data_IF_565326594063
#
_entry.id   IF_565326594063
#
_cell.length_a   1.000
_cell.length_b   1.000
_cell.length_c   1.000
_cell.angle_alpha   90.00
_cell.angle_beta   90.00
_cell.angle_gamma   90.00
#
_symmetry.space_group_name_H-M   'P 1'
#
loop_
_entity.id
_entity.type
_entity.pdbx_description
1 polymer ?
#
# COMPACT_ATOMS: atom_id res chain seq x y z
N UNK A 1 -20.79 -27.56 -48.94
CA UNK A 1 -20.48 -28.65 -48.42
C UNK A 1 -20.04 -28.93 -47.22
N UNK A 2 -20.35 -29.41 -45.64
CA UNK A 2 -19.83 -29.68 -45.05
C UNK A 2 -19.31 -31.31 -44.91
N UNK A 3 -18.22 -32.11 -44.91
CA UNK A 3 -17.65 -32.71 -44.49
C UNK A 3 -16.27 -32.57 -44.36
N UNK A 4 -15.40 -32.97 -42.94
CA UNK A 4 -15.63 -33.73 -42.55
C UNK A 4 -14.50 -33.63 -41.26
N UNK A 5 -14.15 -33.53 -39.96
CA UNK A 5 -13.65 -33.33 -39.22
C UNK A 5 -13.48 -35.14 -38.72
N UNK A 6 -12.85 -36.08 -38.94
CA UNK A 6 -12.75 -37.21 -38.67
C UNK A 6 -12.20 -37.23 -36.75
N UNK A 7 -12.35 -37.74 -35.80
CA UNK A 7 -12.28 -38.07 -34.52
C UNK A 7 -10.52 -38.36 -34.48
N UNK A 8 -9.35 -37.61 -34.29
CA UNK A 8 -8.41 -37.99 -33.29
C UNK A 8 -8.52 -38.63 -32.00
N UNK A 9 -8.44 -40.01 -32.10
CA UNK A 9 -8.11 -41.49 -31.03
C UNK A 9 -7.48 -40.14 -29.62
N UNK A 10 -8.69 -39.97 -28.54
CA UNK A 10 -8.13 -39.88 -27.43
C UNK A 10 -6.87 -40.99 -26.74
N UNK A 11 -5.44 -40.12 -26.95
CA UNK A 11 -4.51 -40.89 -26.56
C UNK A 11 -4.69 -41.74 -25.01
N UNK A 12 -4.97 -42.67 -24.69
CA UNK A 12 -5.36 -42.97 -23.64
C UNK A 12 -3.93 -42.91 -22.69
N UNK A 13 -3.85 -41.93 -21.82
CA UNK A 13 -2.91 -42.03 -20.67
C UNK A 13 -2.48 -42.61 -19.61
N UNK A 14 -2.33 -43.91 -19.78
CA UNK A 14 -1.69 -44.61 -19.66
C UNK A 14 -1.89 -44.39 -17.40
N UNK A 15 -2.67 -44.68 -16.15
CA UNK A 15 -2.91 -44.13 -15.13
C UNK A 15 -1.28 -44.69 -14.29
N UNK A 16 -0.62 -43.34 -14.35
CA UNK A 16 0.42 -43.55 -13.48
C UNK A 16 0.26 -44.47 -11.97
N UNK A 17 1.34 -44.55 -11.78
CA UNK A 17 0.90 -45.94 -10.74
C UNK A 17 0.41 -44.94 -9.35
N UNK A 18 -0.09 -45.44 -8.83
CA UNK A 18 -1.03 -45.04 -7.27
C UNK A 18 0.29 -44.83 -6.69
N UNK A 19 0.86 -43.59 -6.34
CA UNK A 19 1.73 -43.67 -5.28
C UNK A 19 1.24 -43.69 -4.18
N UNK A 20 1.21 -45.22 -3.43
CA UNK A 20 1.13 -45.28 -1.93
C UNK A 20 1.68 -44.28 -1.22
N UNK A 21 0.96 -43.28 -0.27
CA UNK A 21 1.11 -42.05 0.83
C UNK A 21 1.99 -43.46 2.13
N UNK A 22 3.24 -43.19 1.73
CA UNK A 22 4.16 -44.81 2.74
C UNK A 22 5.00 -44.01 3.00
N UNK A 23 5.83 -43.21 2.82
CA UNK A 23 6.78 -42.37 3.95
C UNK A 23 6.32 -41.12 4.47
N UNK A 24 6.51 -41.28 5.95
CA UNK A 24 6.76 -40.63 6.59
C UNK A 24 5.30 -39.42 7.33
N UNK A 25 4.38 -40.52 7.00
CA UNK A 25 3.21 -39.95 7.68
C UNK A 25 2.28 -40.57 8.53
N UNK A 26 3.40 -41.35 9.36
CA UNK A 26 2.80 -41.68 10.69
C UNK A 26 2.23 -40.86 11.27
N UNK A 27 2.49 -40.12 11.98
CA UNK A 27 2.21 -39.14 12.67
C UNK A 27 0.93 -38.17 12.48
N UNK A 28 0.61 -38.71 11.40
CA UNK A 28 -0.90 -37.83 10.89
C UNK A 28 -2.15 -38.58 11.79
N UNK A 29 -2.79 -37.66 11.75
CA UNK A 29 -4.36 -38.26 11.81
C UNK A 29 -5.65 -38.25 10.62
N UNK A 30 -6.08 -39.23 11.26
CA UNK A 30 -7.07 -39.52 9.69
C UNK A 30 -7.51 -38.64 9.18
N UNK A 31 -7.64 -37.57 9.72
CA UNK A 31 -8.23 -36.24 8.97
C UNK A 31 -7.03 -34.99 8.40
N UNK A 32 -6.16 -35.28 8.81
CA UNK A 32 -4.89 -35.13 8.06
C UNK A 32 -4.50 -35.91 6.75
N UNK A 33 -4.74 -37.41 7.19
CA UNK A 33 -4.68 -38.38 5.81
C UNK A 33 -6.05 -37.97 5.22
N UNK A 34 -6.96 -37.63 5.45
CA UNK A 34 -8.15 -37.53 4.45
C UNK A 34 -8.24 -36.05 3.73
N UNK A 35 -7.20 -34.89 4.48
CA UNK A 35 -6.93 -33.77 3.52
C UNK A 35 -6.14 -33.96 2.46
N UNK A 36 -4.94 -34.90 3.08
CA UNK A 36 -3.93 -34.68 1.50
C UNK A 36 -4.44 -35.73 0.53
N UNK A 37 -5.23 -36.38 0.74
CA UNK A 37 -6.35 -36.77 -0.19
C UNK A 37 -6.95 -36.40 -1.39
N UNK A 38 -7.57 -35.03 -0.57
CA UNK A 38 -8.82 -34.53 -1.35
C UNK A 38 -8.02 -33.48 -2.16
N UNK A 39 -8.13 -33.74 -3.71
CA UNK A 39 -7.51 -32.95 -5.21
C UNK A 39 -7.77 -31.48 -4.84
N UNK A 40 -9.05 -30.94 -4.35
CA UNK A 40 -9.62 -29.65 -4.58
C UNK A 40 -9.01 -28.73 -3.88
N UNK A 41 -8.48 -29.01 -2.65
CA UNK A 41 -7.85 -28.03 -1.75
C UNK A 41 -6.04 -27.91 -1.67
N UNK A 42 -5.69 -28.63 -2.72
CA UNK A 42 -4.05 -29.16 -2.98
C UNK A 42 -4.16 -28.77 -3.98
N UNK A 43 -5.04 -27.78 -4.88
CA UNK A 43 -4.49 -27.46 -6.32
C UNK A 43 -4.57 -25.82 -5.86
N UNK A 44 -4.76 -25.07 -4.85
CA UNK A 44 -4.75 -23.85 -4.30
C UNK A 44 -2.71 -23.67 -4.18
N UNK A 45 -2.50 -24.71 -3.52
CA UNK A 45 -0.75 -24.48 -3.46
C UNK A 45 -0.02 -25.28 -5.20
N UNK A 46 -0.70 -25.23 -6.27
CA UNK A 46 -0.44 -25.91 -7.29
C UNK A 46 0.18 -27.45 -6.74
N UNK A 47 -0.54 -28.20 -6.12
CA UNK A 47 0.28 -29.61 -5.45
C UNK A 47 -0.97 -30.23 -6.27
N UNK A 48 -0.90 -31.83 -6.25
CA UNK A 48 -1.58 -32.79 -6.40
C UNK A 48 -1.13 -33.78 -5.45
N UNK A 49 -2.05 -34.47 -5.20
CA UNK A 49 -1.69 -35.96 -3.94
C UNK A 49 -0.76 -36.61 -4.22
N UNK A 50 -0.34 -36.94 -5.87
CA UNK A 50 1.11 -37.14 -5.57
C UNK A 50 2.30 -36.43 -5.82
N UNK A 51 2.05 -35.14 -5.63
CA UNK A 51 3.25 -34.25 -5.83
C UNK A 51 3.41 -34.12 -4.23
N UNK A 52 2.35 -33.83 -3.46
CA UNK A 52 2.41 -34.02 -2.24
C UNK A 52 2.97 -35.03 -1.41
N UNK A 53 2.53 -36.36 -2.14
CA UNK A 53 3.56 -37.22 -1.62
C UNK A 53 5.02 -37.37 -1.64
N UNK A 54 5.12 -36.62 -3.07
CA UNK A 54 6.86 -36.73 -2.86
C UNK A 54 7.64 -35.83 -2.00
N UNK A 55 7.33 -34.62 -2.02
CA UNK A 55 7.08 -33.42 -0.79
C UNK A 55 7.22 -34.08 0.56
N UNK A 56 6.57 -35.15 0.77
CA UNK A 56 6.56 -35.20 2.39
C UNK A 56 7.32 -36.68 2.44
N UNK A 57 7.62 -37.50 1.39
CA UNK A 57 8.77 -38.54 1.03
C UNK A 57 10.42 -37.52 1.70
N UNK A 58 10.25 -36.86 1.09
CA UNK A 58 11.74 -36.08 1.62
C UNK A 58 11.63 -35.52 3.16
N UNK A 59 10.79 -35.52 3.97
CA UNK A 59 10.55 -34.29 5.33
C UNK A 59 10.75 -35.95 6.37
N UNK A 60 10.90 -35.46 7.31
CA UNK A 60 11.04 -36.19 8.76
C UNK A 60 9.09 -36.51 8.90
N UNK A 61 8.89 -37.84 10.10
CA UNK A 61 7.90 -37.66 10.30
C UNK A 61 7.03 -36.14 10.80
N UNK A 62 8.02 -35.80 11.35
CA UNK A 62 7.40 -34.29 12.23
C UNK A 62 7.31 -33.11 11.78
N UNK A 63 8.21 -32.97 10.63
CA UNK A 63 7.94 -31.97 9.51
C UNK A 63 7.40 -32.01 8.42
N UNK A 64 6.62 -33.51 8.38
CA UNK A 64 5.63 -34.03 7.23
C UNK A 64 4.39 -33.29 7.89
N UNK A 65 4.26 -33.56 9.05
CA UNK A 65 2.94 -33.21 9.80
C UNK A 65 3.20 -31.55 10.18
N UNK A 66 3.87 -31.35 10.61
CA UNK A 66 3.83 -29.58 10.36
C UNK A 66 3.08 -28.78 9.20
N UNK A 67 3.88 -30.06 7.83
CA UNK A 67 3.79 -29.29 7.03
C UNK A 67 2.31 -29.57 6.51
N UNK A 68 1.32 -30.61 6.66
CA UNK A 68 -0.02 -30.57 6.65
C UNK A 68 -0.97 -30.09 7.58
N UNK A 69 -0.49 -29.43 8.55
CA UNK A 69 -0.95 -28.88 9.22
C UNK A 69 -1.00 -27.34 9.28
N UNK A 70 -0.41 -26.80 8.62
CA UNK A 70 -0.06 -25.52 7.97
C UNK A 70 -0.78 -25.73 6.94
N UNK A 71 -1.20 -26.51 5.65
CA UNK A 71 -1.95 -26.41 4.92
C UNK A 71 -3.09 -26.71 4.79
N UNK A 72 -3.46 -27.62 5.81
CA UNK A 72 -5.28 -27.08 6.61
C UNK A 72 -5.45 -26.36 6.86
N UNK A 73 -4.49 -25.66 8.12
CA UNK A 73 -4.84 -23.89 8.72
C UNK A 73 -5.46 -22.93 7.40
N UNK A 74 -3.57 -22.85 6.45
CA UNK A 74 -3.98 -22.03 5.67
C UNK A 74 -5.18 -22.03 4.71
N UNK A 75 -5.80 -23.41 4.53
CA UNK A 75 -6.99 -23.29 3.84
C UNK A 75 -7.75 -23.02 4.90
N UNK A 76 -8.35 -23.24 6.30
CA UNK A 76 -9.46 -22.70 7.08
C UNK A 76 -9.53 -21.59 6.55
N UNK A 77 -7.98 -20.44 7.12
CA UNK A 77 -7.99 -19.20 7.17
C UNK A 77 -8.96 -18.43 5.86
N UNK A 78 -8.52 -19.09 5.03
CA UNK A 78 -8.89 -19.12 3.28
C UNK A 78 -10.49 -18.19 3.27
N UNK A 79 -11.27 -19.29 4.18
CA UNK A 79 -12.74 -19.82 4.37
C UNK A 79 -13.33 -18.43 5.15
N UNK A 80 -14.79 -17.57 5.13
CA UNK A 80 -15.16 -17.00 5.64
C UNK A 80 -15.14 -17.20 7.55
N UNK A 81 -14.85 -16.44 8.38
CA UNK A 81 -15.06 -16.69 10.11
C UNK A 81 -15.51 -15.74 10.31
N UNK A 82 -16.55 -16.41 11.03
CA UNK A 82 -17.94 -15.85 11.81
C UNK A 82 -17.97 -15.13 12.96
N UNK A 83 -16.59 -15.29 13.64
CA UNK A 83 -15.97 -14.33 14.68
C UNK A 83 -14.50 -13.91 15.16
N UNK A 84 -13.55 -13.52 13.37
CA UNK A 84 -12.50 -13.02 14.18
C UNK A 84 -12.72 -11.66 13.77
N UNK A 85 -13.19 -10.74 14.56
CA UNK A 85 -12.63 -9.71 14.74
C UNK A 85 -11.28 -9.71 15.66
N UNK A 86 -10.56 -9.39 13.93
CA UNK A 86 -9.08 -8.93 14.44
C UNK A 86 -9.09 -7.64 14.83
N UNK A 87 -8.22 -7.33 15.99
CA UNK A 87 -7.89 -6.29 16.76
C UNK A 87 -9.23 -5.65 17.80
N UNK A 88 -9.13 -5.88 18.54
CA UNK A 88 -9.94 -4.58 19.46
C UNK A 88 -9.44 -3.25 19.44
N UNK A 89 -9.34 -2.78 17.85
CA UNK A 89 -10.29 -0.75 18.01
C UNK A 89 -11.56 -0.98 18.63
N UNK A 90 -11.76 -0.59 19.61
CA UNK A 90 -13.47 -0.19 19.93
C UNK A 90 -13.38 1.37 19.99
N UNK A 91 -13.74 1.68 18.95
CA UNK A 91 -14.54 3.08 18.83
C UNK A 91 -16.08 2.53 19.38
N UNK A 92 -15.86 3.00 20.44
CA UNK A 92 -17.05 2.76 21.11
C UNK A 92 -18.82 2.17 20.64
N UNK A 93 -18.84 2.44 19.74
CA UNK A 93 -20.13 2.24 18.97
C UNK A 93 -19.79 1.47 17.44
N UNK A 94 -20.01 0.01 17.44
CA UNK A 94 -19.07 -0.90 16.36
C UNK A 94 -19.93 -0.47 15.37
N UNK A 95 -19.46 -0.48 14.06
CA UNK A 95 -20.03 -1.03 12.64
C UNK A 95 -20.46 -2.50 12.61
N UNK A 96 -21.77 -2.59 12.72
CA UNK A 96 -22.28 -3.59 12.83
C UNK A 96 -21.94 -4.65 11.70
N UNK A 97 -21.28 -5.69 11.36
CA UNK A 97 -21.27 -6.63 10.04
C UNK A 97 -22.54 -5.88 9.33
N UNK A 98 -22.21 -5.23 7.70
CA UNK A 98 -23.21 -5.03 7.23
C UNK A 98 -23.76 -5.81 6.53
N UNK A 99 -23.49 -7.35 6.86
CA UNK A 99 -24.04 -8.64 5.95
C UNK A 99 -24.72 -9.49 6.92
N UNK A 100 -25.57 -8.60 7.78
CA UNK A 100 -26.36 -9.71 8.42
C UNK A 100 -27.67 -10.02 7.46
N UNK A 101 -28.02 -11.44 7.61
CA UNK A 101 -29.12 -12.13 6.98
C UNK A 101 -30.42 -11.49 7.42
N UNK A 102 -30.58 -9.91 6.46
CA UNK A 102 -32.16 -9.85 7.18
C UNK A 102 -32.84 -9.34 5.36
N UNK A 103 -33.95 -10.00 5.31
CA UNK A 103 -34.69 -9.85 3.89
C UNK A 103 -35.19 -8.54 3.25
N UNK A 104 -34.76 -7.46 4.16
CA UNK A 104 -34.09 -5.95 3.59
C UNK A 104 -33.67 -5.04 3.51
N UNK A 105 -31.96 -5.92 2.94
CA UNK A 105 -31.27 -5.49 2.89
C UNK A 105 -31.20 -4.46 1.50
N UNK A 106 -30.67 -3.65 1.37
CA UNK A 106 -30.68 -2.67 -0.28
C UNK A 106 -29.33 -2.87 -0.77
N UNK A 107 -28.50 -4.24 -0.37
CA UNK A 107 -27.33 -4.06 -0.98
C UNK A 107 -27.01 -5.68 -1.24
N UNK A 108 -26.49 -6.08 -2.33
CA UNK A 108 -25.72 -7.80 -2.58
C UNK A 108 -25.04 -7.88 -1.46
N UNK A 109 -25.89 -9.09 -1.10
CA UNK A 109 -24.67 -9.93 -0.15
C UNK A 109 -23.52 -10.51 -0.80
N UNK A 110 -22.50 -10.61 0.61
CA UNK A 110 -21.19 -11.62 0.39
C UNK A 110 -21.76 -12.80 0.13
N UNK A 111 -20.90 -13.75 -0.23
CA UNK A 111 -21.01 -15.19 -0.06
C UNK A 111 -20.52 -15.75 0.85
N UNK A 112 -20.14 -15.88 2.10
CA UNK A 112 -19.68 -16.33 3.30
C UNK A 112 -19.23 -17.93 3.06
N UNK A 113 -20.27 -18.71 2.06
CA UNK A 113 -19.79 -20.24 1.63
C UNK A 113 -18.71 -19.97 0.76
N UNK A 114 -18.75 -19.11 0.08
CA UNK A 114 -16.82 -18.73 -0.38
C UNK A 114 -15.86 -19.53 -0.24
N UNK A 115 -15.36 -20.90 -0.92
CA UNK A 115 -14.31 -21.27 0.13
C UNK A 115 -13.00 -20.89 0.07
N UNK A 116 -12.91 -19.24 -1.03
CA UNK A 116 -11.99 -18.47 -1.08
C UNK A 116 -12.49 -16.75 -0.87
N UNK A 117 -13.48 -16.81 0.36
CA UNK A 117 -13.64 -15.43 0.86
C UNK A 117 -12.63 -14.82 1.22
N UNK A 118 -11.85 -14.85 1.99
CA UNK A 118 -10.71 -14.25 2.61
C UNK A 118 -9.32 -14.65 1.32
N UNK A 119 -9.21 -15.50 0.40
CA UNK A 119 -8.22 -15.58 -0.26
C UNK A 119 -6.83 -14.14 -0.31
N UNK A 120 -7.62 -13.03 -0.15
CA UNK A 120 -6.48 -12.27 -0.71
C UNK A 120 -5.76 -11.95 0.95
N UNK A 121 -6.08 -12.13 1.76
CA UNK A 121 -5.98 -11.72 3.22
C UNK A 121 -4.83 -12.45 3.53
N UNK A 122 -5.05 -13.89 2.78
CA UNK A 122 -4.21 -15.08 4.02
C UNK A 122 -2.84 -15.30 3.10
N UNK A 123 -1.47 -15.03 3.82
CA UNK A 123 -0.54 -14.77 3.59
C UNK A 123 0.21 -16.43 3.44
N UNK A 124 1.07 -16.83 2.85
CA UNK A 124 1.49 -18.28 2.94
C UNK A 124 2.52 -18.09 3.56
N UNK A 125 2.42 -19.30 4.33
CA UNK A 125 3.57 -19.67 5.53
C UNK A 125 4.91 -19.69 4.49
N UNK A 126 5.60 -19.81 5.07
CA UNK A 126 7.30 -19.75 4.83
C UNK A 126 7.52 -21.36 4.66
N UNK A 127 6.94 -21.82 5.41
CA UNK A 127 7.08 -23.20 5.37
C UNK A 127 6.77 -23.79 4.10
N UNK A 128 6.06 -23.57 2.94
CA UNK A 128 5.71 -23.51 1.56
C UNK A 128 6.35 -23.79 0.91
N UNK A 129 7.20 -22.52 0.94
CA UNK A 129 8.71 -22.04 0.05
C UNK A 129 9.51 -23.11 -0.51
N UNK A 130 9.73 -23.05 -1.84
CA UNK A 130 10.17 -24.22 -2.32
C UNK A 130 12.12 -24.25 -1.93
N UNK A 131 12.29 -22.79 -1.74
CA UNK A 131 13.66 -23.05 -1.43
C UNK A 131 13.75 -22.08 -0.03
N UNK A 132 14.31 -22.41 0.97
CA UNK A 132 14.36 -21.86 1.92
C UNK A 132 15.99 -21.09 2.28
N UNK A 133 15.41 -19.89 2.46
CA UNK A 133 16.55 -18.64 3.02
C UNK A 133 16.36 -18.04 3.98
N UNK A 134 17.58 -17.80 4.28
CA UNK A 134 17.65 -16.63 5.51
C UNK A 134 16.58 -15.19 5.26
N UNK A 135 15.81 -14.42 6.26
CA UNK A 135 15.08 -13.81 6.33
C UNK A 135 16.34 -12.30 5.95
N UNK A 136 16.01 -11.61 5.39
CA UNK A 136 16.17 -10.38 4.90
C UNK A 136 16.06 -10.01 3.19
N UNK A 137 15.85 -9.09 2.96
CA UNK A 137 16.10 -8.43 1.46
C UNK A 137 17.01 -8.81 0.59
N UNK A 138 16.86 -9.54 -0.72
CA UNK A 138 17.52 -9.64 -1.22
C UNK A 138 17.29 -9.28 -3.26
N UNK A 139 18.84 -8.91 -3.53
CA UNK A 139 18.28 -8.62 -5.01
C UNK A 139 18.21 -9.36 -6.00
N UNK A 140 16.90 -9.06 -6.83
CA UNK A 140 16.57 -9.21 -8.21
C UNK A 140 17.53 -8.88 -9.23
N UNK A 141 18.62 -7.87 -9.32
CA UNK A 141 19.53 -7.68 -10.05
C UNK A 141 19.94 -8.82 -10.77
N UNK A 142 20.07 -9.05 -12.41
CA UNK A 142 20.87 -9.79 -13.30
C UNK A 142 22.11 -9.52 -13.58
N UNK A 143 21.86 -7.80 -14.35
CA UNK A 143 22.69 -7.22 -14.93
C UNK A 143 23.39 -6.14 -14.14
N UNK A 144 24.79 -5.65 -14.14
CA UNK A 144 25.37 -4.96 -13.73
C UNK A 144 24.89 -3.05 -13.91
N UNK A 145 24.77 -3.02 -14.85
CA UNK A 145 23.64 -1.66 -15.03
C UNK A 145 21.94 -1.95 -14.43
N UNK A 146 21.24 -0.86 -14.12
CA UNK A 146 19.87 -0.87 -13.92
C UNK A 146 18.82 -0.91 -14.85
N UNK A 147 19.18 -0.36 -15.72
CA UNK A 147 17.87 -0.89 -16.76
C UNK A 147 17.43 -1.62 -17.71
N UNK A 148 18.03 -2.73 -17.31
CA UNK A 148 17.44 -4.50 -17.65
C UNK A 148 17.41 -5.45 -16.38
N UNK A 149 16.14 -5.94 -16.29
CA UNK A 149 15.96 -7.08 -15.24
C UNK A 149 14.33 -7.14 -14.68
N UNK A 150 14.19 -7.75 -13.51
CA UNK A 150 13.00 -7.62 -12.95
C UNK A 150 12.98 -6.08 -12.12
N UNK A 151 11.50 -4.72 -12.81
CA UNK A 151 12.01 -3.81 -12.08
C UNK A 151 11.31 -3.98 -10.50
N UNK A 152 11.92 -2.82 -9.80
CA UNK A 152 11.70 -2.50 -8.11
C UNK A 152 11.94 -1.28 -8.16
N UNK A 153 11.09 -0.46 -7.01
CA UNK A 153 11.44 0.30 -6.51
C UNK A 153 12.26 1.04 -6.09
N UNK A 154 13.09 2.03 -6.37
CA UNK A 154 13.92 2.44 -6.64
C UNK A 154 15.47 1.77 -6.87
N UNK A 155 14.83 0.15 -7.44
CA UNK A 155 15.94 -0.62 -7.86
C UNK A 155 16.34 -1.08 -6.41
N UNK A 156 15.75 -1.53 -5.42
CA UNK A 156 15.62 -1.80 -4.18
C UNK A 156 15.71 -3.29 -4.36
N UNK A 157 16.59 -3.80 -3.20
CA UNK A 157 16.67 -5.48 -2.98
C UNK A 157 14.71 -5.63 -2.26
N UNK A 158 14.34 -7.15 -2.76
CA UNK A 158 13.37 -7.22 -2.58
C UNK A 158 13.01 -7.50 -1.03
N UNK A 159 12.22 -7.79 -0.42
CA UNK A 159 11.42 -8.69 0.98
C UNK A 159 10.13 -8.99 0.80
N UNK A 160 9.78 -9.88 1.03
CA UNK A 160 8.92 -10.75 1.17
C UNK A 160 8.03 -11.05 2.21
N UNK A 161 8.67 -10.65 3.37
CA UNK A 161 8.06 -11.00 4.67
C UNK A 161 8.50 -9.69 5.73
N UNK A 162 7.61 -9.45 7.06
CA UNK A 162 8.37 -9.07 8.42
C UNK A 162 9.69 -9.35 8.33
N UNK A 163 9.83 -10.36 8.52
CA UNK A 163 11.16 -11.17 8.78
C UNK A 163 12.68 -10.69 8.32
N UNK A 164 12.39 -10.57 6.93
CA UNK A 164 13.02 -9.38 5.89
C UNK A 164 13.20 -8.22 6.28
N UNK A 165 12.39 -7.25 6.74
CA UNK A 165 12.56 -6.27 7.29
C UNK A 165 13.17 -6.03 8.01
N UNK A 166 12.73 -6.88 9.23
CA UNK A 166 13.62 -6.43 10.68
C UNK A 166 15.27 -7.53 10.48
N UNK A 167 15.74 -8.45 9.78
CA UNK A 167 16.79 -8.70 9.64
C UNK A 167 17.54 -8.09 8.76
N UNK A 168 17.10 -7.39 7.64
CA UNK A 168 17.52 -5.99 6.96
C UNK A 168 17.97 -4.73 7.20
N UNK A 169 17.46 -4.66 8.77
CA UNK A 169 16.80 -3.09 9.14
C UNK A 169 16.59 -2.16 8.74
N UNK A 170 15.48 -2.82 7.62
CA UNK A 170 14.93 -1.72 6.52
C UNK A 170 14.51 -0.41 7.45
N UNK A 171 15.10 0.72 6.68
CA UNK A 171 15.15 1.86 7.32
C UNK A 171 13.57 2.29 6.91
N UNK A 172 13.23 2.03 4.91
CA UNK A 172 12.27 2.88 4.51
C UNK A 172 11.70 1.54 3.54
N UNK A 173 10.82 0.89 3.53
CA UNK A 173 10.09 -0.26 2.38
C UNK A 173 8.88 0.44 1.35
N UNK A 174 9.06 0.47 0.12
CA UNK A 174 8.15 0.35 -0.56
C UNK A 174 7.12 -0.57 -0.66
N UNK A 175 5.74 -0.20 -0.98
CA UNK A 175 4.57 -1.12 -1.01
C UNK A 175 3.74 -1.02 -1.75
N UNK A 176 3.08 -1.36 -2.95
CA UNK A 176 2.10 -1.13 -3.87
C UNK A 176 0.86 -1.54 -3.18
N UNK A 177 0.05 -0.76 -3.31
CA UNK A 177 -1.43 -1.28 -2.99
C UNK A 177 -2.58 -0.96 -4.69
N UNK A 178 -2.65 -1.61 -5.19
CA UNK A 178 -3.00 -1.81 -6.84
C UNK A 178 -4.74 -1.88 -6.31
N UNK A 179 -5.47 -0.66 -5.70
CA UNK A 179 -6.66 -0.82 -5.87
C UNK A 179 -7.63 0.57 -6.19
N UNK A 180 -8.41 0.33 -6.80
CA UNK A 180 -9.19 2.25 -7.92
C UNK A 180 -10.36 1.83 -7.01
N UNK A 181 -11.11 0.95 -6.51
CA UNK A 181 -12.47 0.91 -6.33
C UNK A 181 -13.43 2.25 -5.74
N UNK A 182 -12.42 2.46 -4.67
CA UNK A 182 -13.02 3.43 -4.13
C UNK A 182 -13.36 4.78 -5.01
N UNK A 183 -12.62 4.72 -5.69
CA UNK A 183 -12.98 5.78 -6.83
C UNK A 183 -13.59 5.96 -7.83
N UNK A 184 -14.30 4.82 -7.85
CA UNK A 184 -14.47 3.69 -9.67
C UNK A 184 -13.97 4.33 -10.94
N UNK A 185 -12.93 5.24 -10.95
CA UNK A 185 -12.61 6.12 -11.87
C UNK A 185 -11.24 5.93 -12.12
N UNK A 186 -10.81 6.32 -13.19
CA UNK A 186 -9.29 6.62 -14.13
C UNK A 186 -8.12 6.11 -13.64
N UNK A 187 -8.13 4.84 -13.54
CA UNK A 187 -7.15 4.16 -13.75
C UNK A 187 -5.91 3.76 -12.69
N UNK A 188 -5.79 4.10 -11.56
CA UNK A 188 -5.23 4.68 -10.21
C UNK A 188 -4.41 2.97 -9.31
N UNK A 189 -4.81 1.94 -10.00
CA UNK A 189 -4.73 0.47 -9.83
C UNK A 189 -3.18 0.19 -10.58
N UNK A 190 -3.01 0.66 -11.11
CA UNK A 190 -1.74 0.63 -12.27
C UNK A 190 -0.63 1.20 -11.78
N UNK A 191 -0.51 1.87 -11.23
CA UNK A 191 0.71 3.15 -10.76
C UNK A 191 1.34 2.21 -10.05
N UNK A 192 1.68 1.03 -9.01
CA UNK A 192 2.32 0.41 -8.37
C UNK A 192 3.08 -0.08 -9.55
N UNK A 193 2.45 -1.03 -10.49
CA UNK A 193 3.29 -1.62 -11.66
C UNK A 193 4.20 -0.53 -12.62
N UNK A 194 3.55 0.64 -12.78
CA UNK A 194 4.09 1.61 -13.77
C UNK A 194 5.44 1.96 -12.94
N UNK A 195 5.38 2.36 -12.07
CA UNK A 195 6.17 3.35 -11.06
C UNK A 195 7.63 2.65 -10.87
N UNK A 196 7.27 0.77 -10.46
CA UNK A 196 8.96 0.38 -10.12
C UNK A 196 9.44 0.12 -11.50
N UNK A 197 8.84 0.38 -12.50
CA UNK A 197 10.06 0.22 -14.11
C UNK A 197 10.62 1.89 -14.22
N UNK A 198 10.00 3.21 -13.83
CA UNK A 198 10.25 4.17 -14.20
C UNK A 198 11.56 4.74 -13.12
N UNK A 199 11.83 5.70 -13.52
CA UNK A 199 13.27 6.77 -13.40
C UNK A 199 12.68 7.20 -12.52
N UNK A 200 13.65 8.07 -11.54
CA UNK A 200 13.99 9.02 -10.78
C UNK A 200 13.72 8.78 -9.26
N UNK A 201 13.69 7.31 -8.61
CA UNK A 201 13.03 6.76 -7.50
C UNK A 201 14.66 7.01 -6.52
N UNK A 202 15.52 6.75 -6.94
CA UNK A 202 17.45 6.35 -6.54
C UNK A 202 17.92 7.70 -7.22
N UNK A 203 18.84 7.23 -6.65
CA UNK A 203 20.36 7.97 -6.80
C UNK A 203 20.34 9.81 -6.34
N UNK A 204 21.91 10.32 -6.66
CA UNK A 204 21.76 11.95 -5.89
C UNK A 204 21.02 12.72 -6.00
N UNK A 205 21.03 13.43 -4.77
CA UNK A 205 19.64 14.79 -4.71
C UNK A 205 20.80 15.57 -4.63
N UNK A 206 20.45 16.94 -5.92
CA UNK A 206 21.36 17.78 -6.29
C UNK A 206 21.11 18.92 -4.94
N UNK A 207 19.76 19.02 -5.05
CA UNK A 207 19.77 20.02 -3.65
C UNK A 207 19.97 19.61 -2.34
N UNK A 208 19.35 18.14 -2.07
CA UNK A 208 19.87 17.90 -0.96
C UNK A 208 21.03 17.00 -0.66
N UNK A 209 22.54 17.23 -1.34
CA UNK A 209 23.63 16.94 -1.72
C UNK A 209 23.96 15.56 -0.82
N UNK A 210 22.72 14.65 -1.39
CA UNK A 210 22.42 13.17 -0.97
C UNK A 210 22.26 12.04 -1.31
N UNK A 211 22.75 11.11 -1.16
CA UNK A 211 21.78 9.97 -2.21
C UNK A 211 21.01 9.17 -1.01
N UNK A 212 19.80 9.15 -1.14
CA UNK A 212 19.17 7.96 0.15
C UNK A 212 19.37 6.72 0.39
N UNK A 213 19.74 6.37 -1.17
CA UNK A 213 20.34 4.87 -1.24
C UNK A 213 21.45 4.56 -0.28
N UNK A 214 22.43 5.35 -0.15
CA UNK A 214 23.65 4.96 0.72
C UNK A 214 23.78 5.44 1.78
N UNK A 215 22.64 6.13 2.60
CA UNK A 215 22.63 5.97 3.80
C UNK A 215 21.35 5.77 4.63
N UNK A 216 20.16 4.86 4.33
CA UNK A 216 19.05 4.14 3.90
C UNK A 216 19.15 3.16 3.63
N UNK A 217 18.96 1.73 4.69
CA UNK A 217 18.32 0.73 3.87
C UNK A 217 16.50 0.84 3.29
N UNK A 218 16.64 0.83 1.83
CA UNK A 218 15.46 1.06 1.23
C UNK A 218 15.43 -0.64 0.63
N UNK A 219 14.31 -0.71 0.85
CA UNK A 219 13.26 -2.67 -0.01
C UNK A 219 12.34 -1.96 -0.51
N UNK A 220 11.82 -3.00 -1.27
CA UNK A 220 10.51 -3.12 -2.70
C UNK A 220 9.97 -4.42 -1.49
N UNK A 221 8.87 -3.85 -0.79
CA UNK A 221 7.94 -5.03 -0.44
C UNK A 221 7.00 -5.43 -1.05
N UNK A 222 7.01 -5.40 -2.10
CA UNK A 222 6.10 -6.11 -3.48
C UNK A 222 4.58 -5.16 -2.98
N UNK A 223 3.59 -6.34 -3.54
CA UNK A 223 2.18 -5.05 -3.31
C UNK A 223 1.40 -6.13 -2.20
N UNK A 224 0.52 -5.78 -1.52
CA UNK A 224 -0.23 -5.96 -0.93
C UNK A 224 -1.78 -6.18 -1.98
N UNK A 225 -1.77 -7.34 -1.57
CA UNK A 225 -3.23 -8.19 -2.07
C UNK A 225 -4.36 -7.35 -2.22
N UNK A 226 -5.09 -7.14 -2.96
CA UNK A 226 -6.90 -6.22 -2.74
C UNK A 226 -8.34 -7.25 -3.36
N UNK A 227 -8.78 -6.84 -3.15
CA UNK A 227 -10.26 -7.09 -3.51
C UNK A 227 -10.65 -6.08 -4.11
N UNK A 228 -10.93 -6.44 -5.83
CA UNK A 228 -11.14 -4.99 -6.59
C UNK A 228 -12.54 -5.15 -6.74
N UNK A 229 -13.67 -6.07 -5.36
CA UNK A 229 -14.70 -5.57 -5.32
C UNK A 229 -15.15 -5.33 -4.16
N UNK A 230 -14.46 -5.26 -3.41
CA UNK A 230 -15.40 -4.09 -2.28
C UNK A 230 -13.72 -3.69 -1.22
N UNK A 231 -14.09 -2.31 -1.36
CA UNK A 231 -13.45 -1.29 -0.44
C UNK A 231 -13.13 -1.88 0.65
N UNK A 232 -14.39 -2.21 1.58
CA UNK A 232 -14.45 -2.63 2.92
C UNK A 232 -13.74 -3.41 3.21
N UNK A 233 -13.56 -4.84 2.52
CA UNK A 233 -13.04 -5.96 2.54
C UNK A 233 -11.55 -5.76 2.47
N UNK A 234 -10.91 -4.41 2.15
CA UNK A 234 -9.51 -3.87 2.30
C UNK A 234 -8.88 -3.18 3.30
N UNK A 235 -9.64 -2.21 3.94
CA UNK A 235 -9.71 -1.40 5.05
C UNK A 235 -8.37 -1.96 5.67
N UNK A 236 -8.99 -3.38 6.64
CA UNK A 236 -8.70 -4.07 7.92
C UNK A 236 -7.44 -4.80 7.49
N UNK A 237 -7.23 -5.03 6.20
CA UNK A 237 -6.22 -6.12 5.53
C UNK A 237 -4.85 -4.85 5.13
N UNK A 238 -5.28 -3.79 4.76
CA UNK A 238 -4.23 -3.11 4.47
C UNK A 238 -3.81 -2.32 5.71
N UNK A 239 -4.56 -2.10 6.20
CA UNK A 239 -4.24 -1.38 7.64
C UNK A 239 -3.02 -2.20 8.68
N UNK A 240 -3.44 -4.20 8.46
CA UNK A 240 -2.61 -4.87 8.93
C UNK A 240 -1.22 -5.08 8.78
N UNK A 241 -0.99 -5.08 7.44
CA UNK A 241 -0.41 -5.27 6.42
C UNK A 241 0.54 -4.03 6.58
N UNK A 242 0.73 -2.50 6.42
CA UNK A 242 1.01 -1.41 7.19
C UNK A 242 1.63 -1.75 8.89
N UNK A 243 0.55 -2.05 9.21
CA UNK A 243 1.25 -1.91 10.85
C UNK A 243 2.10 -3.21 11.24
N UNK A 244 1.76 -4.38 10.23
CA UNK A 244 3.22 -5.30 10.54
C UNK A 244 4.77 -4.93 10.07
N UNK A 245 4.68 -3.41 8.98
CA UNK A 245 5.40 -3.14 8.67
C UNK A 245 6.36 -1.97 9.64
N UNK A 246 5.41 -1.37 10.26
CA UNK A 246 5.77 -0.20 11.20
C UNK A 246 6.66 -0.51 12.79
N UNK A 247 5.82 -2.16 12.87
CA UNK A 247 6.30 -3.07 13.68
C UNK A 247 7.81 -3.74 13.52
N UNK A 248 7.96 -3.22 12.16
CA UNK A 248 9.65 -3.97 11.77
C UNK A 248 10.49 -3.33 11.80
N UNK A 249 10.22 -2.02 13.00
CA UNK A 249 10.95 -0.07 12.76
C UNK A 249 11.09 0.05 11.09
N UNK A 250 10.32 0.09 10.19
CA UNK A 250 9.84 0.44 8.87
C UNK A 250 9.23 1.59 8.92
N UNK A 251 9.57 2.53 7.72
CA UNK A 251 9.09 3.09 6.91
C UNK A 251 7.57 2.86 5.92
N UNK A 252 6.63 2.79 5.77
CA UNK A 252 6.10 2.76 4.85
C UNK A 252 6.16 3.71 3.58
N UNK A 253 6.33 2.74 2.78
CA UNK A 253 6.34 4.06 1.03
C UNK A 253 5.27 3.75 0.57
N UNK A 254 3.96 3.90 0.86
CA UNK A 254 2.30 3.27 -0.19
C UNK A 254 2.40 3.60 -1.56
N UNK A 255 2.33 3.65 -2.63
CA UNK A 255 2.62 3.63 -3.76
C UNK A 255 1.06 2.60 -4.38
N UNK A 256 0.19 3.77 -5.15
CA UNK A 256 -0.53 3.46 -5.89
C UNK A 256 -1.97 3.29 -5.24
N UNK A 257 -3.43 3.04 -6.42
CA UNK A 257 -4.47 3.39 -5.96
C UNK A 257 -5.01 4.65 -5.83
N UNK A 258 -6.47 4.48 -5.42
CA UNK A 258 -7.13 5.32 -5.29
C UNK A 258 -7.13 6.26 -3.51
N UNK A 259 -7.50 7.26 -2.93
CA UNK A 259 -7.69 7.95 -2.04
C UNK A 259 -8.64 7.65 -0.62
N UNK A 260 -9.02 6.07 -1.21
CA UNK A 260 -10.06 5.33 -0.02
C UNK A 260 -8.49 4.67 0.96
N UNK A 261 -7.74 4.19 0.40
CA UNK A 261 -6.08 3.62 0.87
C UNK A 261 -6.17 4.84 2.61
N UNK A 262 -6.53 6.03 1.82
CA UNK A 262 -5.85 7.15 3.37
C UNK A 262 -6.64 6.54 4.55
N UNK A 263 -7.56 5.98 4.70
CA UNK A 263 -8.12 5.85 5.81
C UNK A 263 -7.34 4.63 6.28
N UNK A 264 -6.95 3.40 6.09
CA UNK A 264 -6.15 2.43 6.23
C UNK A 264 -4.54 2.77 6.45
N UNK A 265 -4.37 3.58 5.81
CA UNK A 265 -2.62 3.97 6.17
C UNK A 265 -2.90 4.88 7.52
N UNK A 266 -3.52 5.83 7.66
CA UNK A 266 -3.34 7.01 8.38
C UNK A 266 -3.77 5.88 9.70
N UNK A 267 -4.73 4.90 9.72
CA UNK A 267 -4.89 4.33 10.42
C UNK A 267 -3.66 3.54 11.29
N UNK A 268 -2.95 2.70 10.51
CA UNK A 268 -1.56 2.05 10.93
C UNK A 268 -0.88 2.91 11.77
N UNK A 269 -0.70 4.02 10.95
CA UNK A 269 0.62 4.82 11.41
C UNK A 269 -0.05 5.72 12.90
N UNK A 270 -1.06 6.05 12.89
CA UNK A 270 -1.78 6.66 14.12
C UNK A 270 -1.75 5.31 15.14
N UNK A 271 -2.27 4.56 15.05
CA UNK A 271 -2.76 3.10 15.82
C UNK A 271 -1.33 3.22 16.15
N UNK A 272 -0.20 2.57 15.47
CA UNK A 272 0.68 2.35 16.14
C UNK A 272 1.40 3.21 17.23
N UNK A 273 1.69 4.69 16.29
CA UNK A 273 2.43 5.83 17.47
C UNK A 273 1.10 6.21 18.44
N UNK A 274 0.40 5.23 18.71
CA UNK A 274 -0.70 5.88 19.72
C UNK A 274 -0.40 6.94 21.25
N UNK A 275 1.00 6.93 21.63
CA UNK A 275 1.04 7.30 22.57
C UNK A 275 1.87 8.89 22.10
N UNK A 276 2.01 9.03 20.64
CA UNK A 276 3.02 10.11 20.02
C UNK A 276 1.68 10.87 19.10
N UNK A 277 1.99 12.67 19.15
CA UNK A 277 1.16 12.84 18.52
C UNK A 277 1.30 12.41 17.06
N UNK A 278 0.25 12.55 16.00
CA UNK A 278 0.36 12.48 14.60
C UNK A 278 -0.10 13.36 13.61
N UNK A 279 0.26 14.18 13.21
CA UNK A 279 0.02 15.37 11.93
C UNK A 279 0.05 14.45 10.71
N UNK A 280 -0.98 14.64 9.89
CA UNK A 280 -1.42 14.32 8.31
C UNK A 280 -0.94 15.42 7.36
N UNK A 281 0.18 15.26 6.89
CA UNK A 281 0.55 16.41 5.71
C UNK A 281 -0.62 15.63 4.33
N UNK A 282 -1.69 16.51 4.06
CA UNK A 282 -2.42 15.88 2.90
C UNK A 282 -2.27 16.76 1.94
N UNK A 283 -1.66 16.56 0.78
CA UNK A 283 -1.48 17.05 -0.18
C UNK A 283 -2.65 16.69 -2.09
N UNK A 284 -3.96 17.59 -1.95
CA UNK A 284 -4.96 17.14 -2.80
C UNK A 284 -5.18 18.46 -3.31
N UNK A 285 -6.17 18.44 -4.15
CA UNK A 285 -7.59 19.10 -5.05
C UNK A 285 -8.56 18.84 -4.18
N UNK A 286 -8.80 18.14 -3.52
CA UNK A 286 -10.14 17.38 -2.62
C UNK A 286 -10.07 17.59 -1.40
N UNK A 287 -10.82 17.90 -0.56
CA UNK A 287 -10.86 18.18 1.20
C UNK A 287 -10.76 16.40 1.80
N UNK A 288 -11.63 15.72 0.01
CA UNK A 288 -11.70 14.07 0.80
C UNK A 288 -12.96 14.51 2.04
N UNK A 289 -14.15 15.02 2.61
CA UNK A 289 -14.61 14.89 3.32
C UNK A 289 -16.39 14.73 3.16
N UNK A 290 -16.33 14.12 1.88
CA UNK A 290 -17.95 13.61 1.89
C UNK A 290 -18.25 13.13 2.83
N UNK A 291 -19.94 13.13 3.08
CA UNK A 291 -20.52 12.15 4.26
C UNK A 291 -21.45 11.43 3.95
N UNK A 292 -22.39 11.69 2.67
CA UNK A 292 -23.80 11.34 2.04
C UNK A 292 -23.08 10.54 1.04
N UNK A 293 -22.47 9.50 1.13
CA UNK A 293 -22.55 8.61 -0.08
C UNK A 293 -22.80 6.97 -0.23
N UNK A 294 -22.86 6.48 -1.39
CA UNK A 294 -23.67 5.09 -1.45
C UNK A 294 -22.56 4.38 -0.79
N UNK A 295 -21.06 4.60 -0.61
CA UNK A 295 -20.58 3.47 0.02
C UNK A 295 -19.84 3.86 1.43
N UNK A 296 -19.66 3.35 2.69
CA UNK A 296 -19.03 3.95 3.42
C UNK A 296 -17.64 4.37 3.47
N UNK A 297 -16.77 3.75 2.77
CA UNK A 297 -15.43 4.02 2.04
C UNK A 297 -15.19 4.26 0.65
N UNK A 298 -14.92 5.01 0.42
CA UNK A 298 -14.68 5.92 -1.24
C UNK A 298 -13.79 6.78 -0.86
N UNK A 299 -13.06 7.06 -2.21
CA UNK A 299 -11.94 8.18 -2.18
C UNK A 299 -12.51 9.86 -1.91
N UNK A 300 -13.38 9.90 -1.85
CA UNK A 300 -14.62 11.33 -1.18
C UNK A 300 -14.50 11.46 0.22
N UNK A 301 -14.73 10.28 1.10
CA UNK A 301 -14.97 10.12 2.53
C UNK A 301 -13.51 10.12 3.33
N UNK A 302 -12.65 9.89 3.17
CA UNK A 302 -11.45 9.28 3.73
C UNK A 302 -10.91 9.95 4.91
N UNK A 303 -10.97 11.53 5.03
CA UNK A 303 -10.80 12.76 6.04
C UNK A 303 -11.98 12.49 6.29
N UNK A 304 -13.40 12.88 6.39
CA UNK A 304 -14.41 12.21 7.04
C UNK A 304 -14.59 11.55 7.77
N UNK A 305 -13.82 9.93 7.69
CA UNK A 305 -14.10 8.98 8.08
C UNK A 305 -12.99 8.69 8.84
N UNK A 306 -11.61 9.42 9.04
CA UNK A 306 -10.29 9.77 10.15
C UNK A 306 -11.68 10.30 11.13
N UNK A 307 -12.04 11.58 10.87
CA UNK A 307 -12.40 12.46 12.20
C UNK A 307 -13.80 11.49 13.15
N UNK A 308 -14.70 10.65 12.25
CA UNK A 308 -15.47 10.18 12.48
C UNK A 308 -15.49 9.10 13.72
N UNK A 309 -14.17 8.44 12.79
CA UNK A 309 -13.54 7.53 13.84
C UNK A 309 -12.75 7.84 14.34
N UNK A 310 -12.07 8.88 15.06
CA UNK A 310 -11.61 9.76 16.14
C UNK A 310 -10.26 9.13 15.79
N UNK A 311 -9.78 8.84 14.31
CA UNK A 311 -7.91 8.03 13.72
C UNK A 311 -7.14 8.91 14.10
N UNK A 312 -7.07 10.79 14.20
CA UNK A 312 -6.81 11.54 13.78
C UNK A 312 -7.42 12.16 14.51
N UNK A 313 -7.28 14.06 15.14
CA UNK A 313 -7.93 15.43 15.14
C UNK A 313 -7.62 15.87 14.60
N UNK A 314 -8.85 16.98 14.05
CA UNK A 314 -8.55 17.85 12.54
C UNK A 314 -7.43 18.80 12.97
N UNK A 315 -7.11 19.36 14.53
CA UNK A 315 -5.79 20.12 14.58
C UNK A 315 -4.99 19.50 13.65
N UNK A 316 -4.48 18.18 13.83
CA UNK A 316 -3.56 17.22 13.33
C UNK A 316 -3.31 16.76 11.68
N UNK A 317 -4.81 17.62 11.04
CA UNK A 317 -4.78 17.39 9.78
C UNK A 317 -4.76 18.74 9.13
N UNK A 318 -3.54 19.12 8.27
CA UNK A 318 -3.27 19.76 6.90
C UNK A 318 -3.26 19.53 6.23
N UNK A 319 -4.12 20.25 5.22
CA UNK A 319 -4.69 20.38 3.81
C UNK A 319 -4.17 21.51 2.70
N UNK A 320 -3.06 21.09 1.85
CA UNK A 320 -2.76 22.05 0.70
C UNK A 320 -2.73 21.74 -0.72
N UNK A 321 -3.76 22.77 -1.38
CA UNK A 321 -3.58 22.61 -2.82
C UNK A 321 -5.62 22.55 -2.96
N UNK A 322 -6.47 23.06 -2.29
CA UNK A 322 -7.83 22.78 -2.43
C UNK A 322 -8.21 23.80 -3.13
N UNK A 323 -8.69 23.23 -4.43
CA UNK A 323 -9.40 23.75 -5.58
C UNK A 323 -10.91 23.26 -5.94
N UNK A 324 -11.04 23.82 -7.07
CA UNK A 324 -12.05 23.29 -7.73
C UNK A 324 -13.64 23.80 -7.29
N UNK A 325 -14.76 22.44 -7.59
CA UNK A 325 -16.13 22.77 -7.31
C UNK A 325 -16.93 22.18 -6.29
N UNK A 326 -15.84 21.41 -5.69
CA UNK A 326 -16.12 20.37 -4.55
C UNK A 326 -16.19 21.27 -3.14
N UNK A 327 -14.87 21.83 -3.33
CA UNK A 327 -14.50 22.73 -2.02
C UNK A 327 -15.21 24.10 -1.88
N UNK A 328 -16.47 23.76 -2.24
CA UNK A 328 -17.61 24.83 -1.75
C UNK A 328 -17.74 25.52 -0.36
N UNK A 329 -18.14 26.37 -0.01
CA UNK A 329 -18.54 27.16 1.13
C UNK A 329 -19.05 26.17 2.23
N UNK A 330 -19.96 25.05 2.27
CA UNK A 330 -20.14 24.58 3.04
C UNK A 330 -19.05 23.43 3.76
N UNK A 331 -18.20 23.01 2.47
CA UNK A 331 -17.14 21.71 2.82
C UNK A 331 -16.33 23.04 3.63
N UNK A 332 -15.66 24.36 3.50
CA UNK A 332 -14.70 24.97 3.81
C UNK A 332 -15.48 25.20 5.26
N UNK A 333 -16.71 25.62 5.49
CA UNK A 333 -17.25 25.87 6.87
C UNK A 333 -16.65 24.10 7.99
N UNK A 334 -17.40 23.14 7.28
CA UNK A 334 -17.45 21.63 7.87
C UNK A 334 -15.83 21.81 8.07
N UNK A 335 -14.94 21.83 7.18
CA UNK A 335 -13.45 21.64 7.80
C UNK A 335 -13.03 22.34 8.95
N UNK A 336 -13.54 24.07 9.00
CA UNK A 336 -13.50 24.58 10.34
C UNK A 336 -14.38 24.90 11.36
N UNK A 337 -15.06 23.75 11.28
CA UNK A 337 -15.90 23.20 12.67
C UNK A 337 -15.30 22.01 12.93
N UNK A 338 -14.60 21.55 12.38
CA UNK A 338 -13.85 20.45 12.67
C UNK A 338 -12.00 20.56 13.11
N UNK A 339 -12.03 21.89 12.82
CA UNK A 339 -10.47 22.48 13.13
C UNK A 339 -9.76 21.92 11.92
N UNK A 340 -9.77 21.28 10.96
CA UNK A 340 -8.61 20.83 9.81
C UNK A 340 -8.13 21.98 9.29
N UNK A 341 -7.29 21.95 9.29
CA UNK A 341 -6.33 23.17 8.61
C UNK A 341 -6.28 23.04 7.13
N UNK A 342 -6.31 23.96 6.22
CA UNK A 342 -6.55 24.12 4.96
C UNK A 342 -5.45 25.17 4.57
N UNK A 343 -5.00 25.35 3.39
CA UNK A 343 -4.61 26.30 2.03
C UNK A 343 -5.00 25.91 0.93
N UNK A 344 -5.76 26.99 0.40
CA UNK A 344 -6.90 26.50 -1.32
C UNK A 344 -5.48 27.10 -1.73
N UNK A 345 -5.89 27.25 -3.21
CA UNK A 345 -4.69 27.57 -4.26
C UNK A 345 -5.06 29.28 -4.30
N UNK A 346 -6.68 29.74 -3.74
CA UNK A 346 -6.85 31.28 -3.69
C UNK A 346 -6.06 31.79 -2.55
N UNK A 347 -5.71 30.97 -1.88
CA UNK A 347 -4.68 31.73 -0.56
C UNK A 347 -3.50 31.78 -0.96
N UNK A 348 -2.58 31.02 -2.20
CA UNK A 348 -1.44 31.08 -2.57
C UNK A 348 -1.69 32.02 -4.01
N UNK A 349 -2.79 32.32 -4.59
CA UNK A 349 -2.92 33.39 -5.83
C UNK A 349 -2.58 34.39 -4.61
N UNK A 350 -3.54 34.82 -3.67
CA UNK A 350 -3.22 35.94 -2.69
C UNK A 350 -2.02 36.49 -2.56
N UNK A 351 -1.27 35.22 -1.30
CA UNK A 351 -0.33 35.30 -0.12
C UNK A 351 0.81 34.89 -1.31
N UNK A 352 1.41 34.27 -2.27
CA UNK A 352 2.29 33.89 -3.04
C UNK A 352 2.42 32.02 -2.25
N UNK A 353 2.83 31.06 -3.36
CA UNK A 353 3.13 29.89 -2.82
C UNK A 353 4.07 29.83 -1.55
N UNK A 354 5.28 30.69 -1.98
CA UNK A 354 6.17 30.58 -0.96
C UNK A 354 5.67 30.86 0.56
N UNK A 355 4.80 31.60 0.94
CA UNK A 355 3.74 31.87 2.01
C UNK A 355 3.28 31.21 2.64
N UNK A 356 2.33 30.34 1.98
CA UNK A 356 1.17 29.07 2.19
C UNK A 356 2.35 27.79 2.32
N UNK A 357 3.92 27.77 1.75
CA UNK A 357 4.37 26.71 2.04
C UNK A 357 5.28 26.93 3.44
N UNK A 358 5.56 27.73 3.46
CA UNK A 358 5.98 28.24 5.48
C UNK A 358 5.31 27.83 6.11
N UNK A 359 3.40 28.45 5.82
CA UNK A 359 2.80 28.43 6.73
C UNK A 359 2.56 26.53 7.17
N UNK A 360 2.30 25.66 5.89
CA UNK A 360 2.06 24.73 5.89
C UNK A 360 2.61 23.62 7.04
N UNK A 361 4.53 24.08 6.40
CA UNK A 361 5.35 23.61 7.46
C UNK A 361 5.73 23.78 8.60
N UNK A 362 5.30 25.02 9.40
CA UNK A 362 5.30 25.62 10.55
C UNK A 362 4.10 25.13 11.09
N UNK A 363 2.99 24.79 10.71
CA UNK A 363 1.79 24.03 11.36
C UNK A 363 1.84 22.54 11.76
N UNK A 364 2.47 21.74 10.22
CA UNK A 364 3.04 20.46 10.61
C UNK A 364 4.17 20.33 11.48
N UNK A 365 4.84 21.39 11.88
CA UNK A 365 6.25 21.02 12.73
C UNK A 365 5.73 22.01 14.14
N UNK A 366 4.72 22.04 14.48
CA UNK A 366 3.85 22.62 15.30
C UNK A 366 3.49 21.33 16.59
N UNK A 367 3.09 20.34 15.77
CA UNK A 367 2.64 19.39 16.90
C UNK A 367 4.81 18.25 17.20
N UNK A 368 5.09 18.13 17.82
CA UNK A 368 6.13 17.86 18.43
C UNK A 368 6.20 16.29 18.58
N UNK A 369 5.98 15.41 17.01
CA UNK A 369 5.30 14.05 16.96
C UNK A 369 5.89 13.80 15.77
N UNK A 370 4.63 12.71 15.26
CA UNK A 370 4.56 12.51 13.78
C UNK A 370 4.64 12.79 12.70
N UNK A 371 5.23 12.48 11.61
CA UNK A 371 4.49 13.31 10.51
C UNK A 371 4.36 11.44 9.44
N UNK A 372 2.77 12.28 8.78
CA UNK A 372 2.46 11.04 7.80
C UNK A 372 2.37 12.23 6.69
N UNK A 373 2.70 11.90 5.81
CA UNK A 373 2.62 12.83 4.36
C UNK A 373 2.15 11.75 3.07
N UNK A 374 0.54 12.15 3.06
CA UNK A 374 -0.67 11.73 1.82
C UNK A 374 -0.51 12.65 0.70
N UNK A 375 0.33 11.75 -0.18
CA UNK A 375 0.58 12.81 -1.31
C UNK A 375 -0.96 12.26 -2.41
N UNK A 376 -1.45 13.11 -3.20
CA UNK A 376 -2.67 12.71 -3.93
C UNK A 376 -2.26 13.64 -5.53
N UNK A 377 -1.71 12.96 -6.54
CA UNK A 377 -0.92 13.61 -7.88
C UNK A 377 -2.16 14.65 -8.42
N UNK A 378 -3.70 15.02 -8.05
CA UNK A 378 -4.65 15.66 -8.76
C UNK A 378 -3.66 17.48 -7.82
N UNK A 379 -2.96 17.26 -6.84
CA UNK A 379 -2.82 18.64 -6.33
C UNK A 379 -1.76 19.58 -7.59
N UNK A 380 -0.84 18.35 -8.64
CA UNK A 380 -0.15 19.05 -9.36
C UNK A 380 -1.32 19.76 -10.51
N UNK A 381 -0.84 20.49 -10.98
CA UNK A 381 -1.46 21.22 -12.44
C UNK A 381 -1.39 20.41 -13.04
N UNK A 382 -2.89 19.67 -13.92
CA UNK A 382 -2.52 19.02 -15.35
C UNK A 382 -2.09 19.76 -16.13
N UNK A 383 -1.17 20.58 -16.63
CA UNK A 383 -0.18 21.35 -17.48
C UNK A 383 0.89 20.60 -17.34
N UNK A 384 1.17 19.73 -16.32
CA UNK A 384 2.71 19.71 -16.15
C UNK A 384 2.29 18.08 -15.74
N UNK A 385 1.21 17.48 -14.87
CA UNK A 385 0.91 15.98 -15.21
C UNK A 385 -0.62 15.53 -15.72
N UNK A 386 -0.35 14.32 -16.84
CA UNK A 386 -1.98 14.42 -17.23
C UNK A 386 -2.45 13.21 -16.26
N UNK A 387 -1.84 12.45 -16.12
CA UNK A 387 -1.87 10.93 -14.83
C UNK A 387 -2.35 11.18 -13.82
N UNK A 388 -3.68 11.73 -13.99
CA UNK A 388 -3.97 11.77 -12.33
C UNK A 388 -5.71 11.41 -12.55
N UNK A 389 -6.48 10.77 -11.75
CA UNK A 389 -7.96 9.95 -11.32
C UNK A 389 -8.46 11.28 -11.59
N UNK A 390 -8.57 12.23 -10.53
CA UNK A 390 -9.11 13.60 -10.39
C UNK A 390 -8.51 14.45 -10.93
N UNK A 391 -8.48 15.11 -12.32
CA UNK A 391 -7.79 16.44 -12.41
C UNK A 391 -8.77 17.83 -12.11
N UNK A 392 -7.89 18.73 -11.21
CA UNK A 392 -8.03 20.20 -11.37
C UNK A 392 -7.53 20.90 -11.70
N UNK A 393 -7.31 21.96 -12.71
CA UNK A 393 -6.88 22.48 -13.40
C UNK A 393 -6.40 24.33 -11.49
N UNK A 394 -5.30 24.67 -12.20
CA UNK A 394 -5.05 25.53 -11.41
C UNK A 394 -4.09 25.54 -10.26
N UNK A 395 -3.48 23.70 -10.19
CA UNK A 395 -2.61 23.25 -9.22
C UNK A 395 -1.29 24.23 -8.85
N UNK A 396 -0.50 23.66 -8.08
CA UNK A 396 0.99 23.67 -7.73
C UNK A 396 2.15 22.87 -8.90
N UNK A 397 3.41 23.69 -9.30
CA UNK A 397 4.16 22.98 -10.02
C UNK A 397 4.69 21.14 -9.46
N UNK A 398 5.34 20.51 -10.22
CA UNK A 398 6.15 19.51 -9.86
C UNK A 398 7.46 20.36 -9.15
N UNK A 399 7.57 21.12 -9.26
CA UNK A 399 9.35 21.89 -8.64
C UNK A 399 8.79 22.06 -7.29
N UNK A 400 7.51 22.95 -7.19
CA UNK A 400 6.78 23.61 -5.74
C UNK A 400 6.31 22.45 -4.98
N UNK A 401 5.88 21.06 -5.39
CA UNK A 401 5.51 19.61 -5.00
C UNK A 401 6.68 19.10 -4.13
N UNK A 402 7.96 18.76 -4.98
CA UNK A 402 9.34 18.20 -4.87
C UNK A 402 9.55 18.78 -3.79
N UNK A 403 9.75 20.29 -3.66
CA UNK A 403 10.13 21.38 -2.56
C UNK A 403 9.17 21.06 -1.15
N UNK A 404 8.06 21.09 -1.39
CA UNK A 404 7.49 21.26 -0.11
C UNK A 404 7.33 19.70 0.79
N UNK A 405 7.67 18.56 -0.06
CA UNK A 405 7.81 17.23 0.26
C UNK A 405 8.89 17.22 0.91
N UNK A 406 10.31 17.27 0.27
CA UNK A 406 11.64 17.05 0.77
C UNK A 406 11.94 18.08 2.24
N UNK A 407 11.35 19.12 2.12
CA UNK A 407 11.23 20.23 3.44
C UNK A 407 10.17 19.35 4.52
N UNK A 408 9.23 18.79 4.20
CA UNK A 408 8.57 18.13 5.17
C UNK A 408 9.09 17.01 5.85
N UNK A 409 9.92 16.12 4.60
CA UNK A 409 10.24 14.75 4.97
C UNK A 409 12.01 15.21 5.94
N UNK A 410 12.71 16.17 5.45
CA UNK A 410 13.67 16.73 6.17
C UNK A 410 13.41 17.24 7.70
N UNK A 411 12.36 18.48 7.40
CA UNK A 411 12.35 19.43 9.43
C UNK A 411 11.60 18.33 10.09
N UNK A 412 10.66 17.40 9.61
CA UNK A 412 9.85 16.42 10.71
C UNK A 412 10.26 15.32 10.48
N UNK A 413 9.67 14.43 11.56
CA UNK A 413 9.61 12.97 11.62
C UNK A 413 8.61 11.71 10.88
N UNK A 414 9.18 12.01 9.70
CA UNK A 414 8.60 11.03 9.12
C UNK A 414 8.44 9.51 9.36
N UNK A 415 6.71 9.33 10.02
CA UNK A 415 6.23 7.88 10.02
C UNK A 415 5.72 6.95 8.94
N UNK A 416 5.55 7.62 7.82
CA UNK A 416 4.99 7.04 6.81
C UNK A 416 4.41 8.24 5.48
N UNK A 417 4.59 7.64 4.18
CA UNK A 417 4.40 8.22 3.05
C UNK A 417 3.60 7.38 2.16
N UNK A 418 2.90 8.28 1.48
CA UNK A 418 1.67 7.33 0.31
C UNK A 418 1.51 8.66 -1.03
N UNK A 419 1.89 8.21 -2.18
CA UNK A 419 1.76 8.19 -3.45
C UNK A 419 0.52 7.90 -4.15
N UNK A 420 -0.55 8.36 -4.19
CA UNK A 420 -1.86 8.33 -4.62
C UNK A 420 -2.55 8.70 -5.71
N UNK A 421 -3.74 8.21 -6.33
CA UNK A 421 -4.44 9.30 -7.62
C UNK A 421 -3.11 9.18 -9.04
N UNK A 422 -2.79 8.96 -8.92
CA UNK A 422 -1.24 8.32 -10.04
C UNK A 422 -2.23 7.45 -11.07
N UNK A 423 -2.78 8.30 -12.08
CA UNK A 423 -3.36 7.01 -13.02
C UNK A 423 -2.57 7.09 -14.52
N UNK A 424 -1.97 5.85 -14.59
CA UNK A 424 -0.74 5.97 -15.79
C UNK A 424 -1.46 5.53 -17.30
N UNK A 425 -2.48 5.16 -17.19
CA UNK A 425 -3.46 4.87 -18.89
C UNK A 425 -3.95 6.55 -19.16
N UNK A 426 -3.90 7.65 -18.21
CA UNK A 426 -4.23 8.79 -18.70
C UNK A 426 -2.73 9.46 -19.14
N UNK A 427 -1.86 8.95 -19.00
CA UNK A 427 -0.68 9.51 -19.07
C UNK A 427 -0.03 8.85 -20.81
N UNK A 428 0.08 9.41 -21.44
CA UNK A 428 0.25 9.20 -22.90
C UNK A 428 1.66 9.58 -23.26
N UNK A 429 2.38 10.08 -22.45
CA UNK A 429 3.99 10.47 -22.04
C UNK A 429 4.69 9.87 -21.02
N UNK A 430 5.12 9.85 -19.95
CA UNK A 430 5.51 9.19 -18.96
C UNK A 430 5.83 10.78 -17.83
N UNK A 431 5.41 11.82 -18.42
CA UNK A 431 5.62 13.09 -17.37
C UNK A 431 5.03 13.01 -15.93
N UNK A 432 3.70 12.20 -15.93
CA UNK A 432 3.21 11.82 -14.40
C UNK A 432 3.77 10.82 -13.71
N UNK A 433 4.41 9.58 -14.14
CA UNK A 433 5.62 8.45 -13.94
C UNK A 433 6.28 9.19 -13.57
N UNK A 434 7.49 10.16 -14.18
CA UNK A 434 8.25 10.99 -13.92
C UNK A 434 8.36 11.37 -12.58
N UNK A 435 7.26 12.28 -12.78
CA UNK A 435 6.78 13.30 -11.48
C UNK A 435 6.64 12.68 -10.63
N UNK A 436 5.77 11.73 -10.23
CA UNK A 436 5.90 10.61 -8.85
C UNK A 436 6.57 10.12 -8.55
N UNK A 437 7.33 9.37 -9.33
CA UNK A 437 8.79 8.94 -8.66
C UNK A 437 9.71 9.78 -8.23
N UNK A 438 9.63 11.10 -8.89
CA UNK A 438 10.67 12.37 -8.36
C UNK A 438 10.30 12.54 -6.93
N UNK A 439 9.03 13.07 -6.86
CA UNK A 439 8.58 13.57 -5.90
C UNK A 439 8.11 12.44 -4.41
N UNK A 440 8.62 11.01 -4.85
CA UNK A 440 8.96 10.17 -3.51
C UNK A 440 10.13 10.19 -3.51
N UNK A 441 11.19 10.38 -4.61
CA UNK A 441 12.62 10.33 -4.32
C UNK A 441 12.97 12.07 -3.48
N UNK A 442 12.33 12.83 -3.57
CA UNK A 442 12.29 14.24 -2.71
C UNK A 442 11.63 13.82 -1.06
N UNK A 443 11.35 13.05 -1.01
CA UNK A 443 10.81 12.32 0.18
C UNK A 443 11.98 11.63 1.24
N UNK A 444 12.00 10.77 0.08
CA UNK A 444 13.35 9.84 0.79
C UNK A 444 14.63 10.77 1.43
N UNK A 445 14.77 11.77 0.14
CA UNK A 445 15.68 12.40 0.51
C UNK A 445 16.01 13.44 1.54
N UNK A 446 14.70 13.70 1.72
CA UNK A 446 14.45 14.39 3.44
C UNK A 446 14.77 13.74 4.54
N UNK A 447 14.51 12.27 4.51
CA UNK A 447 13.94 11.21 5.11
C UNK A 447 15.81 11.22 5.57
N UNK A 448 16.19 10.90 4.41
CA UNK A 448 17.76 10.87 4.37
C UNK A 448 18.98 11.87 5.07
N UNK A 449 18.28 13.48 4.82
CA UNK A 449 19.11 14.48 5.17
C UNK A 449 18.67 14.53 6.85
N UNK A 450 17.65 14.49 7.18
CA UNK A 450 17.22 14.20 8.74
C UNK A 450 17.94 13.06 9.36
N UNK A 451 18.17 12.01 8.54
CA UNK A 451 18.95 11.00 9.28
C UNK A 451 20.31 10.92 9.59
N UNK A 452 20.86 12.22 8.66
CA UNK A 452 22.11 12.95 8.42
C UNK A 452 22.75 14.16 9.28
N UNK A 453 21.56 14.36 9.78
CA UNK A 453 22.07 15.99 10.86
C UNK A 453 21.16 17.07 9.80
N UNK A 454 20.64 16.93 8.97
CA UNK A 454 20.88 18.17 8.00
C UNK A 454 19.26 18.19 7.38
N UNK A 455 18.60 18.89 8.68
CA UNK A 455 17.02 19.16 9.34
C UNK A 455 17.29 20.44 9.25
N UNK A 456 17.70 21.20 9.33
CA UNK A 456 17.99 23.06 9.21
C UNK A 456 16.67 23.05 8.16
N UNK A 457 15.54 24.13 8.71
CA UNK A 457 14.71 24.82 7.88
C UNK A 457 15.43 25.55 6.76
N UNK A 458 14.57 24.74 5.37
CA UNK A 458 15.03 24.91 4.31
C UNK A 458 16.65 25.20 3.35
N UNK A 459 17.32 24.03 4.13
CA UNK A 459 18.36 23.23 3.94
C UNK A 459 18.56 23.14 2.23
N UNK A 460 19.52 23.50 1.87
CA UNK A 460 19.58 23.30 0.80
C UNK A 460 21.35 23.40 0.17
N UNK A 461 21.63 22.16 0.00
CA UNK A 461 23.71 21.96 -0.47
C UNK A 461 24.03 22.95 -1.01
N UNK A 462 25.33 23.56 -0.26
CA UNK A 462 25.85 24.73 -0.65
C UNK A 462 26.51 24.81 -2.65
N UNK A 463 26.89 23.55 -2.63
CA UNK A 463 27.23 23.27 -3.65
C UNK A 463 26.57 22.90 -4.96
N UNK A 464 25.12 22.69 -4.28
CA UNK A 464 24.05 23.22 -5.60
C UNK A 464 23.82 24.44 -6.14
N UNK A 465 24.24 25.39 -5.23
CA UNK A 465 24.57 26.96 -4.89
C UNK A 465 25.12 27.39 -6.60
N UNK A 466 25.02 28.70 -6.84
CA UNK A 466 26.42 28.73 -7.76
C UNK A 466 27.31 29.10 -7.17
N UNK A 467 28.66 28.83 -7.91
CA UNK A 467 30.05 29.07 -7.57
C UNK A 467 30.16 30.44 -6.76
N UNK A 468 31.40 30.66 -5.70
CA UNK A 468 31.52 32.45 -6.27
C UNK A 468 32.52 32.22 -6.65
#
# INVERSE_FOLDING_TARGET
MLSGCASTTKAERTPMPEVAISANTQLLTKQELAFINASDELVLYNLTPEKLAVKLAEKSPQEAKQLVQALMQTSAQRRYQANHTASKATPAEGIEEPLAYLADSDIIPLNPEAGGYNRQRVLQPALFDRYKREPGPFSLKRYLNEEGGIPTFANAPVAIRKADLVAGAVDVAFVGVPLALGSGWRDDKHAPTLLRGMYGLSGYSVEGGIDPTLVMQVADYGNIAVDNMSPELNIEHITQQLTDMLEAGTIPFIVGGDHSIMFSSVSAVAGHFSDTPVSVLHLDAHYRGERDKDHFYSDEQSVANLLAASVIEGENLIQVGLRGASQNKSALMWLRENSVKYHTMAQVERDSWAVVMEQALTELSASAGKTFVSFDMSVVDPAFVSGSGQPVAGGISVRQAMTLVRRACAETEVAGFEMLGVAPFLDLSYNTALSANQIMHACLTGIAMRKSGMDNANYIDPMALSHQ
#
